data_IF_320979541910
#
_entry.id   IF_320979541910
#
_cell.length_a   1.000
_cell.length_b   1.000
_cell.length_c   1.000
_cell.angle_alpha   90.00
_cell.angle_beta   90.00
_cell.angle_gamma   90.00
#
_symmetry.space_group_name_H-M   'P 1'
#
loop_
_entity.id
_entity.type
_entity.pdbx_description
1 polymer ?
#
# COMPACT_ATOMS: atom_id res chain seq x y z
N UNK A 1 -49.37 -24.46 31.31
CA UNK A 1 -47.91 -24.01 31.85
C UNK A 1 -47.37 -24.31 30.69
N UNK A 2 -47.26 -23.31 29.84
CA UNK A 2 -45.78 -22.86 28.48
C UNK A 2 -44.98 -22.36 29.26
N UNK A 3 -43.31 -23.62 28.54
CA UNK A 3 -42.34 -22.94 28.75
C UNK A 3 -42.05 -22.13 27.55
N UNK A 4 -41.52 -20.64 27.84
CA UNK A 4 -40.67 -20.07 26.68
C UNK A 4 -39.82 -19.85 27.13
N UNK A 5 -38.67 -20.78 25.60
CA UNK A 5 -37.82 -21.08 25.34
C UNK A 5 -37.07 -20.41 24.00
N UNK A 6 -35.92 -19.16 24.67
CA UNK A 6 -35.45 -18.23 23.68
C UNK A 6 -34.56 -18.65 23.45
N UNK A 7 -34.56 -19.04 21.94
CA UNK A 7 -33.33 -19.54 21.42
C UNK A 7 -32.26 -18.00 21.15
N UNK A 8 -31.04 -17.43 21.85
CA UNK A 8 -30.06 -16.82 21.56
C UNK A 8 -29.17 -17.33 20.36
N UNK A 9 -29.83 -17.05 19.42
CA UNK A 9 -28.99 -17.29 17.93
C UNK A 9 -28.38 -15.90 16.93
N UNK A 10 -27.97 -15.18 17.89
CA UNK A 10 -27.85 -13.53 16.83
C UNK A 10 -26.42 -12.95 17.13
N UNK A 11 -25.29 -13.83 17.88
CA UNK A 11 -23.89 -13.35 17.84
C UNK A 11 -22.53 -14.68 16.99
N UNK A 12 -23.02 -14.87 16.10
CA UNK A 12 -22.01 -15.84 15.00
C UNK A 12 -21.25 -14.65 13.75
N UNK A 13 -22.45 -13.75 13.12
CA UNK A 13 -21.64 -13.02 11.99
C UNK A 13 -20.96 -11.95 11.88
N UNK A 14 -21.40 -10.94 13.36
CA UNK A 14 -20.64 -9.81 13.76
C UNK A 14 -19.09 -9.73 13.32
N UNK A 15 -18.50 -10.63 14.46
CA UNK A 15 -17.11 -11.07 14.59
C UNK A 15 -16.44 -10.63 13.58
N UNK A 16 -16.20 -12.30 12.44
CA UNK A 16 -15.88 -12.07 11.44
C UNK A 16 -15.38 -11.11 10.13
N UNK A 17 -16.34 -10.32 10.36
CA UNK A 17 -16.91 -8.84 9.50
C UNK A 17 -15.68 -7.95 10.27
N UNK A 18 -15.76 -7.93 11.90
CA UNK A 18 -15.19 -6.72 12.12
C UNK A 18 -13.53 -7.22 12.39
N UNK A 19 -13.30 -8.15 12.39
CA UNK A 19 -11.95 -8.62 12.54
C UNK A 19 -10.92 -8.57 11.07
N UNK A 20 -12.15 -9.20 9.75
CA UNK A 20 -11.34 -8.37 8.53
C UNK A 20 -11.02 -7.36 8.20
N UNK A 21 -12.18 -6.26 8.86
CA UNK A 21 -12.05 -4.89 8.60
C UNK A 21 -10.46 -4.13 9.23
N UNK A 22 -10.61 -5.04 10.61
CA UNK A 22 -9.45 -4.21 11.24
C UNK A 22 -8.00 -5.07 10.57
N UNK A 23 -8.36 -6.21 10.25
CA UNK A 23 -7.07 -6.32 9.00
C UNK A 23 -6.55 -5.66 8.21
N UNK A 24 -7.58 -5.34 7.38
CA UNK A 24 -7.87 -4.46 6.24
C UNK A 24 -7.19 -3.68 6.52
N UNK A 25 -7.43 -2.89 7.69
CA UNK A 25 -7.08 -1.06 7.79
C UNK A 25 -5.71 -1.56 8.46
N UNK A 26 -5.14 -2.21 9.06
CA UNK A 26 -3.61 -2.63 9.06
C UNK A 26 -3.01 -2.71 7.89
N UNK A 27 -3.39 -3.47 7.11
CA UNK A 27 -2.57 -3.95 5.89
C UNK A 27 -2.48 -2.42 4.66
N UNK A 28 -3.62 -1.20 4.95
CA UNK A 28 -3.51 -0.33 4.66
C UNK A 28 -2.53 0.51 5.09
N UNK A 29 -2.72 1.14 6.03
CA UNK A 29 -1.86 1.63 7.28
C UNK A 29 -0.11 1.45 7.00
N UNK A 30 0.01 0.22 6.82
CA UNK A 30 1.62 -0.50 6.32
C UNK A 30 1.59 -0.08 5.06
N UNK A 31 0.67 -0.24 3.86
CA UNK A 31 1.02 0.05 2.52
C UNK A 31 1.42 1.57 2.40
N UNK A 32 0.79 2.31 3.41
CA UNK A 32 0.66 4.07 3.27
C UNK A 32 2.01 4.32 3.55
N UNK A 33 2.44 4.00 5.06
CA UNK A 33 3.37 3.97 5.55
C UNK A 33 4.57 3.61 4.23
N UNK A 34 4.76 2.19 3.56
CA UNK A 34 5.56 2.11 2.69
C UNK A 34 5.82 3.06 1.47
N UNK A 35 4.78 3.76 1.51
CA UNK A 35 4.80 4.94 0.03
C UNK A 35 5.37 5.96 0.65
N UNK A 36 4.71 6.45 1.88
CA UNK A 36 5.48 7.35 2.66
C UNK A 36 7.03 7.24 2.87
N UNK A 37 7.01 6.45 3.14
CA UNK A 37 8.81 6.02 3.03
C UNK A 37 9.76 5.78 1.90
N UNK A 38 9.09 5.65 0.98
CA UNK A 38 9.63 5.35 -0.16
C UNK A 38 9.47 6.83 -1.01
N UNK A 39 8.66 8.05 -0.57
CA UNK A 39 8.71 9.46 -1.05
C UNK A 39 9.74 10.22 -0.48
N UNK A 40 10.19 9.63 1.00
CA UNK A 40 10.80 10.63 1.77
C UNK A 40 12.36 10.15 0.94
N UNK A 41 13.01 8.85 1.02
CA UNK A 41 13.59 7.99 0.81
C UNK A 41 13.78 8.73 -0.74
N UNK A 42 13.22 8.90 -1.74
CA UNK A 42 13.18 9.66 -3.16
C UNK A 42 13.55 11.09 -3.20
N UNK A 43 13.13 11.61 -1.98
CA UNK A 43 12.80 13.30 -1.91
C UNK A 43 14.86 13.48 -1.31
N UNK A 44 15.36 12.29 -0.30
CA UNK A 44 16.24 12.42 0.02
C UNK A 44 17.63 12.46 -1.51
N UNK A 45 17.27 11.69 -2.01
CA UNK A 45 18.05 11.70 -3.38
C UNK A 45 17.51 12.90 -4.66
N UNK A 46 19.09 12.37 -5.17
CA UNK A 46 19.60 14.09 -6.27
C UNK A 46 18.57 13.47 -7.73
N UNK A 47 18.23 14.47 -7.81
CA UNK A 47 17.45 14.60 -9.43
C UNK A 47 17.86 13.95 -10.81
N UNK A 48 19.47 13.24 -10.36
CA UNK A 48 20.52 13.26 -11.50
C UNK A 48 19.99 10.92 -11.23
N UNK A 49 19.57 11.08 -9.93
CA UNK A 49 19.96 9.70 -9.87
C UNK A 49 18.83 8.61 -11.04
N UNK A 50 19.65 7.39 -11.18
CA UNK A 50 18.91 6.10 -11.65
C UNK A 50 17.68 6.27 -11.73
N UNK A 51 17.03 6.18 -10.63
CA UNK A 51 15.52 6.30 -9.72
C UNK A 51 15.01 6.93 -9.99
N UNK A 52 15.15 8.71 -10.86
CA UNK A 52 14.52 9.35 -11.45
C UNK A 52 14.62 9.21 -12.97
N UNK A 53 14.95 8.04 -13.92
CA UNK A 53 15.30 7.87 -15.41
C UNK A 53 13.43 7.95 -15.52
N UNK A 54 13.07 8.29 -16.65
CA UNK A 54 12.17 8.18 -17.16
C UNK A 54 11.03 6.18 -17.22
N UNK A 55 10.29 6.31 -16.43
CA UNK A 55 9.80 5.20 -17.05
C UNK A 55 9.18 4.33 -15.70
N UNK A 56 9.00 3.11 -15.24
CA UNK A 56 8.83 2.28 -14.75
C UNK A 56 9.62 1.94 -13.41
N UNK A 57 9.98 1.51 -11.85
CA UNK A 57 10.69 0.95 -11.39
C UNK A 57 10.11 0.25 -10.45
N UNK A 58 11.37 -0.98 -9.70
CA UNK A 58 10.65 -1.58 -9.06
C UNK A 58 11.31 -1.84 -7.80
N UNK A 59 11.04 -2.08 -6.45
CA UNK A 59 11.84 -2.29 -5.19
C UNK A 59 12.64 -3.86 -5.64
N UNK A 60 14.11 -3.55 -5.61
CA UNK A 60 14.90 -5.08 -5.77
C UNK A 60 14.46 -6.01 -4.93
N UNK A 61 13.79 -5.45 -3.41
CA UNK A 61 13.34 -6.47 -2.46
C UNK A 61 11.62 -7.19 -2.87
N UNK A 62 11.79 -7.06 -3.54
CA UNK A 62 9.73 -7.15 -3.64
C UNK A 62 9.77 -8.63 -4.17
N UNK A 63 8.77 -8.81 -3.16
CA UNK A 63 8.01 -8.91 -2.54
C UNK A 63 8.20 -8.57 -1.08
N UNK A 64 7.55 -7.02 -0.58
CA UNK A 64 8.95 -6.58 0.93
C UNK A 64 7.47 -6.56 1.75
N UNK A 65 8.18 -6.69 2.98
CA UNK A 65 7.38 -6.46 4.61
C UNK A 65 6.69 -5.20 4.95
N UNK A 66 6.64 -5.23 5.59
CA UNK A 66 6.06 -4.29 6.21
C UNK A 66 7.25 -3.01 6.94
N UNK A 67 8.87 -3.46 6.79
CA UNK A 67 9.77 -2.95 7.33
C UNK A 67 10.64 -2.46 6.06
N UNK A 68 9.96 -2.75 4.23
CA UNK A 68 10.67 -2.82 3.61
C UNK A 68 12.19 -4.00 3.20
N UNK A 69 11.83 -4.97 4.29
CA UNK A 69 12.47 -6.09 3.80
C UNK A 69 12.12 -6.97 3.23
N UNK A 70 12.44 -7.90 2.16
CA UNK A 70 12.28 -8.95 1.48
C UNK A 70 11.70 -9.84 1.65
N UNK A 71 10.92 -10.88 1.05
CA UNK A 71 9.91 -12.03 0.97
C UNK A 71 8.95 -11.36 2.15
N UNK A 72 8.05 -10.49 1.90
CA UNK A 72 6.45 -9.86 2.39
C UNK A 72 5.60 -10.10 1.36
N UNK A 73 4.19 -9.22 2.10
CA UNK A 73 3.23 -9.61 1.20
C UNK A 73 2.70 -8.06 0.24
N UNK A 74 3.86 -7.27 0.61
CA UNK A 74 3.06 -5.72 -0.75
C UNK A 74 4.17 -5.70 -1.78
N UNK A 75 3.70 -4.81 -2.99
CA UNK A 75 4.80 -5.08 -4.04
C UNK A 75 4.98 -3.17 -4.19
N UNK A 76 6.18 -2.50 -3.96
CA UNK A 76 5.87 -1.67 -4.23
C UNK A 76 6.92 -1.14 -5.76
N UNK A 77 6.53 0.16 -6.31
CA UNK A 77 6.97 0.03 -7.18
C UNK A 77 6.65 1.94 -7.71
N UNK A 78 7.68 2.27 -8.42
CA UNK A 78 7.30 3.35 -8.77
C UNK A 78 7.43 3.98 -10.34
N UNK A 79 6.72 5.28 -10.72
CA UNK A 79 6.88 5.36 -12.38
C UNK A 79 7.41 7.12 -11.80
N UNK A 80 8.51 7.51 -13.39
CA UNK A 80 8.47 8.89 -12.92
C UNK A 80 8.01 9.19 -14.48
N UNK A 81 8.06 10.46 -14.71
CA UNK A 81 7.04 11.09 -15.98
C UNK A 81 8.08 12.45 -15.82
N UNK A 82 8.98 12.43 -16.55
CA UNK A 82 9.58 13.87 -17.05
C UNK A 82 8.82 14.74 -17.72
N UNK A 83 9.28 16.07 -17.46
CA UNK A 83 8.52 17.77 -17.90
C UNK A 83 7.24 17.49 -17.73
N UNK A 84 7.04 17.27 -16.35
CA UNK A 84 5.71 17.43 -15.77
C UNK A 84 5.49 17.60 -14.16
N UNK A 85 4.86 18.64 -13.84
CA UNK A 85 3.34 19.15 -14.93
C UNK A 85 4.15 20.43 -15.54
N UNK A 86 5.51 20.73 -15.40
CA UNK A 86 5.88 21.82 -16.07
C UNK A 86 7.91 21.05 -16.77
N UNK A 87 8.42 21.77 -17.78
CA UNK A 87 9.38 21.50 -18.22
C UNK A 87 10.62 21.40 -17.41
N UNK A 88 11.51 20.27 -16.76
CA UNK A 88 12.37 20.45 -16.10
C UNK A 88 11.77 19.87 -14.54
N UNK A 89 10.51 19.37 -14.80
CA UNK A 89 10.57 18.66 -13.25
C UNK A 89 10.02 17.42 -13.32
N UNK A 90 10.44 16.50 -12.33
CA UNK A 90 9.49 14.87 -12.71
C UNK A 90 8.87 14.99 -11.83
N UNK A 91 7.41 14.03 -12.30
CA UNK A 91 6.62 13.88 -11.56
C UNK A 91 6.87 12.20 -11.32
N UNK A 92 6.89 11.36 -9.77
CA UNK A 92 6.96 10.67 -9.73
C UNK A 92 5.57 10.25 -8.73
N UNK A 93 5.25 8.75 -8.87
CA UNK A 93 4.24 8.00 -8.81
C UNK A 93 4.73 7.09 -7.87
N UNK A 94 4.66 7.09 -6.71
CA UNK A 94 4.98 5.83 -5.90
C UNK A 94 3.55 4.86 -5.62
N UNK A 95 3.51 3.48 -5.69
CA UNK A 95 2.37 2.36 -5.46
C UNK A 95 2.85 1.05 -4.93
N UNK A 96 2.06 1.14 -3.86
CA UNK A 96 2.32 0.07 -2.83
C UNK A 96 1.07 -0.87 -3.40
N UNK A 97 1.30 -2.68 -4.04
CA UNK A 97 0.13 -3.44 -4.12
C UNK A 97 -0.20 -4.43 -3.16
N UNK A 98 -0.81 -4.93 -2.32
CA UNK A 98 -1.08 -6.17 -1.79
C UNK A 98 -2.16 -7.17 -2.08
N UNK A 99 -2.14 -7.99 -1.85
CA UNK A 99 -3.41 -9.06 -1.54
C UNK A 99 -4.17 -9.05 -0.34
N UNK A 100 -5.28 -8.61 -0.18
CA UNK A 100 -6.61 -8.76 0.80
C UNK A 100 -7.54 -9.58 -0.01
N UNK A 101 -7.97 -10.55 1.14
CA UNK A 101 -9.21 -11.62 0.93
C UNK A 101 -9.61 -12.15 -0.67
N UNK A 102 -8.24 -12.25 -1.29
CA UNK A 102 -7.73 -12.77 -2.64
C UNK A 102 -8.01 -11.59 -4.32
N UNK A 103 -8.14 -10.38 -3.12
CA UNK A 103 -8.27 -9.50 -4.40
C UNK A 103 -7.01 -8.21 -3.96
N UNK A 104 -6.76 -8.09 -5.20
CA UNK A 104 -5.70 -6.65 -5.27
C UNK A 104 -6.02 -5.92 -4.95
N UNK A 105 -4.85 -4.58 -3.67
CA UNK A 105 -5.49 -3.53 -3.08
C UNK A 105 -4.02 -2.45 -3.85
N UNK A 106 -4.32 -1.30 -4.00
CA UNK A 106 -3.46 -0.43 -4.77
C UNK A 106 -3.53 0.63 -3.35
N UNK A 107 -2.33 1.28 -2.80
CA UNK A 107 -2.01 2.22 -2.31
C UNK A 107 -1.17 3.24 -3.45
N UNK A 108 -1.26 4.51 -3.79
CA UNK A 108 -0.97 5.11 -4.62
C UNK A 108 -0.57 6.58 -4.26
N UNK A 109 0.42 7.24 -4.28
CA UNK A 109 0.73 8.49 -3.89
C UNK A 109 1.39 9.35 -5.17
N UNK A 110 1.78 10.35 -5.05
CA UNK A 110 2.38 11.35 -6.32
C UNK A 110 3.08 12.18 -5.62
N UNK A 111 4.53 12.45 -5.95
CA UNK A 111 5.51 13.93 -5.27
C UNK A 111 5.68 14.02 -6.79
N UNK A 112 6.26 15.69 -7.20
CA UNK A 112 7.16 16.54 -7.73
C UNK A 112 8.38 16.36 -7.02
N UNK A 113 9.63 16.43 -8.29
CA UNK A 113 10.86 16.83 -7.91
C UNK A 113 11.40 18.08 -9.13
#
# INVERSE_FOLDING_TARGET
MGLLTVVFLGMGVGADRATRYTEYSRSATTAMTLVHDEIEQLQAKVTTAPEFTAGNHADANNPITSTAAAAGTYTRTWTVTKDTPMVGLKTVAVQVAWTFSGQTQTMREVMVK
#
